data_IF_431461303977
#
_entry.id   IF_431461303977
#
_cell.length_a   1.000
_cell.length_b   1.000
_cell.length_c   1.000
_cell.angle_alpha   90.00
_cell.angle_beta   90.00
_cell.angle_gamma   90.00
#
_symmetry.space_group_name_H-M   'P 1'
#
loop_
_entity.id
_entity.type
_entity.pdbx_description
1 polymer ?
#
# COMPACT_ATOMS: atom_id res chain seq x y z
N UNK A 1 16.62 -17.13 -1.09
CA UNK A 1 16.83 -17.28 -2.63
C UNK A 1 17.88 -15.61 -3.28
N UNK A 2 18.25 -16.05 -4.59
CA UNK A 2 18.14 -14.68 -5.55
C UNK A 2 17.59 -13.49 -5.27
N UNK A 3 16.23 -14.23 -5.93
CA UNK A 3 15.02 -13.36 -5.80
C UNK A 3 14.80 -12.41 -4.51
N UNK A 4 14.94 -13.28 -3.14
CA UNK A 4 14.54 -12.76 -1.78
C UNK A 4 15.64 -11.53 -1.60
N UNK A 5 16.62 -11.67 -1.87
CA UNK A 5 17.58 -10.49 -1.91
C UNK A 5 16.99 -9.00 -3.12
N UNK A 6 16.84 -9.67 -4.38
CA UNK A 6 16.80 -8.78 -4.80
C UNK A 6 15.27 -7.95 -4.76
N UNK A 7 13.77 -8.29 -4.21
CA UNK A 7 13.00 -7.73 -3.77
C UNK A 7 13.68 -7.08 -2.37
N UNK A 8 14.29 -7.31 -1.59
CA UNK A 8 14.97 -6.57 -0.54
C UNK A 8 15.76 -5.53 -0.73
N UNK A 9 16.20 -5.59 -2.06
CA UNK A 9 17.10 -4.42 -2.85
C UNK A 9 15.99 -3.54 -3.47
N UNK A 10 15.28 -4.07 -4.43
CA UNK A 10 14.37 -3.44 -4.78
C UNK A 10 13.54 -2.56 -4.15
N UNK A 11 12.97 -2.81 -2.91
CA UNK A 11 12.29 -2.05 -1.68
C UNK A 11 12.87 -1.10 -0.91
N UNK A 12 14.19 -1.35 -0.60
CA UNK A 12 15.12 -0.13 -0.25
C UNK A 12 15.51 0.95 -1.15
N UNK A 13 15.32 0.70 -2.66
CA UNK A 13 15.77 1.59 -3.58
C UNK A 13 14.61 2.60 -3.74
N UNK A 14 13.18 1.24 -3.67
CA UNK A 14 11.82 2.49 -3.55
C UNK A 14 12.01 3.52 -2.15
N UNK A 15 12.55 2.74 -1.20
CA UNK A 15 12.41 3.38 -0.23
C UNK A 15 13.06 4.79 0.01
N UNK A 16 14.11 4.78 -0.64
CA UNK A 16 15.32 5.59 -0.95
C UNK A 16 14.57 7.05 -1.50
N UNK A 17 13.80 6.75 -2.53
CA UNK A 17 13.38 7.40 -4.09
C UNK A 17 12.09 7.55 -3.90
N UNK A 18 11.47 6.99 -3.48
CA UNK A 18 10.03 6.99 -3.76
C UNK A 18 9.01 7.95 -3.98
N UNK A 19 9.31 9.04 -3.67
CA UNK A 19 8.32 9.93 -4.07
C UNK A 19 8.75 11.00 -5.01
N UNK A 20 8.09 11.03 -5.87
CA UNK A 20 8.40 12.39 -7.07
C UNK A 20 8.32 13.90 -6.47
N UNK A 21 9.29 14.70 -6.99
CA UNK A 21 8.94 16.11 -6.91
C UNK A 21 8.20 16.82 -6.58
N UNK A 22 7.15 17.21 -6.20
CA UNK A 22 5.61 17.66 -6.58
C UNK A 22 4.21 16.91 -5.56
N UNK A 23 4.81 15.76 -5.78
CA UNK A 23 4.10 15.03 -4.69
C UNK A 23 3.86 14.88 -3.07
N UNK A 24 2.65 14.95 -2.93
CA UNK A 24 3.03 14.88 -0.94
C UNK A 24 3.26 14.03 -0.56
N UNK A 25 4.44 14.31 0.07
CA UNK A 25 4.87 12.62 0.99
C UNK A 25 4.21 12.12 1.78
N UNK A 26 3.50 13.02 2.84
CA UNK A 26 2.41 12.51 3.87
C UNK A 26 1.40 11.46 3.18
N UNK A 27 0.90 11.35 1.85
CA UNK A 27 -0.44 10.84 1.33
C UNK A 27 -0.01 10.10 -0.09
N UNK A 28 1.14 9.67 -0.09
CA UNK A 28 1.17 9.14 -1.72
C UNK A 28 0.38 7.48 -1.63
N UNK A 29 -0.31 7.41 -2.12
CA UNK A 29 -1.04 6.06 -2.58
C UNK A 29 -0.35 5.02 -2.90
N UNK A 30 0.41 5.25 -3.84
CA UNK A 30 1.04 4.27 -3.74
C UNK A 30 2.32 3.93 -3.45
N UNK A 31 3.37 5.25 -2.94
CA UNK A 31 4.69 5.15 -2.43
C UNK A 31 4.47 5.66 -1.23
N UNK A 32 3.43 5.70 -0.27
CA UNK A 32 3.44 6.11 0.79
C UNK A 32 3.97 4.85 1.64
N UNK A 33 4.06 5.15 3.22
CA UNK A 33 4.89 4.35 4.14
C UNK A 33 3.51 3.26 4.32
N UNK A 34 3.51 2.07 4.43
CA UNK A 34 1.87 0.96 4.09
C UNK A 34 1.21 1.67 3.57
N UNK A 35 1.37 2.10 1.81
CA UNK A 35 0.74 2.19 0.70
C UNK A 35 0.90 1.16 0.49
N UNK A 36 0.10 1.11 -1.52
CA UNK A 36 0.66 -0.13 -2.32
C UNK A 36 1.30 -0.82 -2.69
N UNK A 37 2.74 -0.04 -2.89
CA UNK A 37 4.29 -0.89 -2.75
C UNK A 37 4.72 -1.54 -1.61
N UNK A 38 4.22 -0.89 -0.38
CA UNK A 38 4.73 -1.81 0.91
C UNK A 38 4.26 -3.18 0.94
N UNK A 39 2.68 -3.06 0.79
CA UNK A 39 1.80 -4.57 0.42
C UNK A 39 2.25 -5.52 -0.62
N UNK A 40 2.56 -5.04 -1.82
CA UNK A 40 3.04 -5.51 -2.81
C UNK A 40 4.09 -6.27 -2.53
N UNK A 41 5.07 -5.54 -2.16
CA UNK A 41 6.57 -6.32 -1.54
C UNK A 41 6.54 -7.43 -0.58
N UNK A 42 6.06 -6.95 0.76
CA UNK A 42 5.40 -7.73 1.37
C UNK A 42 4.74 -9.09 1.05
N UNK A 43 3.51 -9.20 0.48
CA UNK A 43 3.70 -10.16 -0.26
C UNK A 43 4.30 -10.92 -1.13
N UNK A 44 5.51 -10.57 -2.38
CA UNK A 44 5.89 -10.65 -3.25
C UNK A 44 6.96 -11.71 -2.69
N UNK A 45 7.59 -11.09 -1.23
CA UNK A 45 8.41 -11.76 0.00
C UNK A 45 8.10 -13.08 0.47
N UNK A 46 7.14 -13.03 1.13
CA UNK A 46 6.42 -14.54 1.84
C UNK A 46 6.09 -15.05 0.53
N UNK A 47 5.59 -15.11 -0.65
CA UNK A 47 5.34 -16.16 -1.83
C UNK A 47 6.72 -16.81 -2.10
N UNK A 48 7.76 -16.15 -2.45
CA UNK A 48 8.86 -16.17 -2.51
C UNK A 48 9.88 -17.12 -1.20
N UNK A 49 9.78 -16.67 0.26
CA UNK A 49 10.10 -17.77 0.84
C UNK A 49 9.16 -18.83 0.92
N UNK A 50 7.65 -18.75 0.87
CA UNK A 50 6.87 -19.89 1.42
C UNK A 50 6.48 -20.77 0.43
N UNK A 51 6.72 -20.22 -0.77
CA UNK A 51 6.57 -20.84 -2.25
C UNK A 51 5.38 -20.86 -2.84
N UNK A 52 4.55 -19.77 -2.59
CA UNK A 52 3.11 -20.01 -2.46
C UNK A 52 2.74 -18.70 -3.56
N UNK A 53 3.20 -18.85 -5.01
CA UNK A 53 3.10 -18.19 -6.07
C UNK A 53 0.95 -18.08 -6.19
N UNK A 54 1.10 -16.67 -7.02
CA UNK A 54 0.10 -16.61 -7.13
C UNK A 54 -0.51 -15.41 -7.89
N UNK A 55 -0.42 -14.99 -8.74
CA UNK A 55 -1.14 -13.91 -9.96
C UNK A 55 -2.02 -12.31 -8.67
N UNK A 56 -1.09 -11.43 -9.32
CA UNK A 56 -1.89 -10.16 -7.91
C UNK A 56 -1.80 -10.35 -6.42
N UNK A 57 -1.65 -8.75 -6.06
CA UNK A 57 -1.07 -8.85 -4.80
C UNK A 57 -2.35 -9.68 -3.93
N UNK A 58 -4.11 -9.21 -4.08
CA UNK A 58 -4.68 -9.39 -2.66
C UNK A 58 -5.14 -10.97 -3.15
N UNK A 59 -4.79 -11.71 -4.40
CA UNK A 59 -4.62 -12.80 -4.33
C UNK A 59 -4.33 -13.90 -3.65
N UNK A 60 -2.33 -13.34 -3.79
CA UNK A 60 -1.38 -13.54 -2.92
C UNK A 60 -2.33 -13.62 -1.63
N UNK A 61 -1.79 -12.43 -0.81
CA UNK A 61 -2.70 -12.08 0.53
C UNK A 61 -3.43 -13.43 1.12
N UNK A 62 -4.19 -13.94 0.31
CA UNK A 62 -5.41 -14.53 0.88
C UNK A 62 -4.76 -16.04 0.58
N UNK A 63 -3.87 -16.65 -0.50
CA UNK A 63 -3.12 -18.04 -0.11
C UNK A 63 -2.29 -17.97 0.19
N UNK A 64 -1.41 -16.75 1.09
CA UNK A 64 -0.66 -16.95 1.93
C UNK A 64 -1.66 -17.04 3.70
N UNK A 65 -2.61 -16.12 3.62
CA UNK A 65 -3.18 -17.05 4.97
C UNK A 65 -3.35 -17.92 5.08
N UNK A 66 -3.83 -18.51 3.90
CA UNK A 66 -4.80 -20.38 3.66
C UNK A 66 -3.20 -20.91 4.32
N UNK A 67 -2.01 -20.76 3.93
CA UNK A 67 -0.65 -21.70 3.48
C UNK A 67 0.04 -21.19 4.91
N UNK A 68 -0.66 -20.29 6.00
CA UNK A 68 -0.41 -20.20 7.04
C UNK A 68 1.18 -18.99 6.79
N UNK A 69 1.37 -18.84 6.52
CA UNK A 69 2.61 -17.41 5.74
C UNK A 69 2.02 -16.63 6.27
N UNK A 70 1.04 -15.99 6.39
CA UNK A 70 0.40 -14.54 7.21
C UNK A 70 -0.26 -14.78 7.95
N UNK A 71 -0.33 -14.08 9.15
CA UNK A 71 -1.62 -13.71 9.83
C UNK A 71 -2.68 -13.45 9.56
N UNK A 72 -3.95 -14.28 9.77
CA UNK A 72 -5.28 -14.04 9.29
C UNK A 72 -5.72 -12.23 9.62
N UNK A 73 -5.19 -11.73 11.10
CA UNK A 73 -5.26 -10.28 11.07
C UNK A 73 -4.15 -9.52 10.37
N UNK A 74 -3.58 -9.61 9.87
CA UNK A 74 -2.55 -9.05 9.05
C UNK A 74 -2.96 -8.94 8.05
N UNK A 75 -3.18 -10.61 7.10
CA UNK A 75 -3.67 -10.18 6.20
C UNK A 75 -4.37 -9.46 5.47
N UNK A 76 -5.65 -9.42 6.73
CA UNK A 76 -7.00 -8.56 6.94
C UNK A 76 -6.69 -6.86 6.88
N UNK A 77 -5.51 -6.56 7.62
CA UNK A 77 -4.82 -5.10 7.39
C UNK A 77 -4.41 -5.23 5.96
N UNK A 78 -3.70 -5.40 5.33
CA UNK A 78 -2.67 -5.11 4.40
C UNK A 78 -3.64 -5.17 3.03
N UNK A 79 -4.90 -5.94 3.12
CA UNK A 79 -5.65 -6.15 2.15
C UNK A 79 -6.71 -4.89 2.21
N UNK A 80 -7.11 -4.14 3.53
CA UNK A 80 -7.70 -3.18 3.98
C UNK A 80 -6.73 -2.05 2.93
N UNK A 81 -6.03 -1.45 3.38
CA UNK A 81 -4.94 -0.72 2.98
C UNK A 81 -4.38 -0.51 1.20
N UNK A 82 -4.42 -1.65 0.72
CA UNK A 82 -3.78 -2.26 -0.41
C UNK A 82 -5.53 -1.50 -1.30
N UNK A 83 -6.75 -2.18 -0.88
CA UNK A 83 -8.14 -1.43 -1.68
C UNK A 83 -8.32 -0.28 -1.36
N UNK A 84 -8.18 -0.03 -0.14
CA UNK A 84 -8.46 1.35 -0.01
C UNK A 84 -7.45 2.78 -0.93
N UNK A 85 -6.26 2.33 -1.15
CA UNK A 85 -5.20 3.13 -2.18
C UNK A 85 -5.45 3.05 -3.54
N UNK A 86 -5.81 1.65 -3.84
CA UNK A 86 -5.73 1.49 -5.03
C UNK A 86 -7.09 1.88 -6.09
N UNK A 87 -8.32 1.97 -4.82
CA UNK A 87 -9.65 2.39 -5.64
C UNK A 87 -9.60 3.82 -5.40
N UNK A 88 -8.77 4.75 -4.40
CA UNK A 88 -8.44 5.72 -4.46
C UNK A 88 -7.41 6.51 -5.22
N UNK A 89 -6.47 5.61 -5.39
CA UNK A 89 -5.61 5.97 -7.03
C UNK A 89 -6.48 5.95 -7.99
N UNK A 90 -7.21 5.27 -8.27
CA UNK A 90 -7.78 4.60 -9.35
C UNK A 90 -9.00 5.89 -9.90
N UNK A 91 -9.51 6.43 -8.96
CA UNK A 91 -10.80 7.40 -8.80
C UNK A 91 -10.26 8.80 -9.13
N UNK A 92 -8.53 9.35 -8.45
CA UNK A 92 -7.84 10.30 -8.46
C UNK A 92 -7.05 10.37 -10.02
N UNK A 93 -7.08 9.05 -11.00
CA UNK A 93 -6.68 8.99 -12.37
C UNK A 93 -7.89 9.15 -13.11
N UNK A 94 -8.98 8.81 -12.38
CA UNK A 94 -10.26 9.37 -13.12
C UNK A 94 -10.85 10.75 -13.52
N UNK A 95 -10.60 11.33 -12.52
CA UNK A 95 -10.94 12.65 -12.31
C UNK A 95 -9.57 13.82 -13.08
N UNK A 96 -8.83 12.95 -13.38
CA UNK A 96 -7.78 13.67 -14.52
C UNK A 96 -6.78 14.37 -13.72
N UNK A 97 -6.47 14.08 -12.28
CA UNK A 97 -5.40 14.39 -11.82
C UNK A 97 -3.93 13.63 -12.15
N UNK A 98 -2.85 14.53 -11.94
CA UNK A 98 -1.91 13.85 -12.24
C UNK A 98 -0.89 13.06 -10.82
N UNK A 99 -0.39 12.16 -11.06
CA UNK A 99 0.45 11.91 -9.61
C UNK A 99 -0.47 10.92 -8.89
N UNK A 100 -0.06 10.13 -7.65
CA UNK A 100 -0.03 9.10 -6.92
C UNK A 100 -0.47 9.50 -5.57
N UNK A 101 -0.57 11.01 -4.96
CA UNK A 101 -0.59 11.34 -3.63
C UNK A 101 -2.25 12.12 -3.73
N UNK A 102 -2.78 12.26 -2.30
CA UNK A 102 -3.97 12.89 -2.48
C UNK A 102 -3.94 14.16 -2.80
N UNK A 103 -4.40 15.42 -3.31
CA UNK A 103 -4.59 16.25 -3.88
C UNK A 103 -3.84 17.52 -2.47
N UNK A 104 -3.14 18.20 -2.78
CA UNK A 104 -3.05 19.23 -1.83
C UNK A 104 -4.06 20.79 -2.20
N UNK A 105 -4.34 20.77 -3.23
CA UNK A 105 -5.65 21.71 -3.55
C UNK A 105 -7.01 21.70 -2.94
N UNK A 106 -7.73 22.45 -2.31
CA UNK A 106 -8.97 22.07 -1.05
C UNK A 106 -9.98 21.68 -2.36
N UNK A 107 -9.97 22.35 -3.41
CA UNK A 107 -10.92 21.81 -4.38
C UNK A 107 -10.86 20.60 -5.23
N UNK A 108 -9.56 19.90 -5.15
CA UNK A 108 -9.58 18.82 -6.01
C UNK A 108 -9.77 17.56 -5.03
N UNK A 109 -9.05 18.12 -3.68
CA UNK A 109 -9.45 16.93 -2.49
C UNK A 109 -11.08 16.94 -2.35
N UNK A 110 -11.42 17.88 -2.22
CA UNK A 110 -13.20 17.74 -1.98
C UNK A 110 -13.64 16.85 -3.52
N UNK A 111 -13.33 17.29 -4.29
CA UNK A 111 -13.93 16.59 -5.65
C UNK A 111 -13.31 14.95 -5.48
N UNK A 112 -12.10 14.75 -5.59
CA UNK A 112 -11.84 13.35 -5.19
C UNK A 112 -12.58 12.41 -3.76
N UNK A 113 -12.85 13.04 -2.82
CA UNK A 113 -13.90 12.83 -1.35
C UNK A 113 -14.78 12.69 -1.47
N UNK A 114 -15.89 13.61 -2.13
CA UNK A 114 -17.00 13.51 -2.70
C UNK A 114 -17.56 11.91 -3.65
N UNK A 115 -16.49 12.02 -4.73
CA UNK A 115 -16.12 10.87 -5.79
C UNK A 115 -16.40 9.26 -5.03
N UNK A 116 -15.80 9.66 -3.71
CA UNK A 116 -15.80 8.19 -2.95
C UNK A 116 -16.61 8.33 -2.21
N UNK A 117 -17.44 9.11 -1.95
CA UNK A 117 -19.11 9.42 -0.94
C UNK A 117 -18.12 9.49 0.46
N UNK A 118 -17.18 10.25 0.70
CA UNK A 118 -16.46 10.74 2.07
C UNK A 118 -16.41 12.43 2.12
N UNK A 119 -16.12 13.13 3.16
CA UNK A 119 -15.42 14.01 3.07
C UNK A 119 -13.38 14.29 3.02
N UNK A 120 -13.25 15.59 2.51
CA UNK A 120 -11.66 15.62 2.97
C UNK A 120 -10.81 14.98 4.12
N UNK A 121 -12.07 15.92 5.02
CA UNK A 121 -10.87 15.40 6.56
C UNK A 121 -10.84 13.46 6.61
N UNK A 122 -11.86 13.11 6.60
CA UNK A 122 -12.45 11.21 6.63
C UNK A 122 -11.56 10.56 5.73
N UNK A 123 -11.44 11.14 4.57
CA UNK A 123 -10.43 10.64 3.83
C UNK A 123 -8.85 10.75 4.01
N UNK A 124 -8.53 11.73 4.25
CA UNK A 124 -6.73 12.00 5.25
C UNK A 124 -6.82 10.86 6.41
N UNK A 125 -8.09 10.58 6.74
CA UNK A 125 -8.13 10.06 8.20
C UNK A 125 -8.19 8.73 7.92
N UNK A 126 -8.80 8.37 7.31
CA UNK A 126 -8.87 6.90 6.48
C UNK A 126 -7.29 6.08 6.04
N UNK A 127 -7.13 6.96 5.08
CA UNK A 127 -5.50 6.63 4.69
C UNK A 127 -3.99 7.03 6.13
N UNK A 128 -4.20 8.16 6.70
CA UNK A 128 -3.80 7.91 7.99
C UNK A 128 -3.84 6.33 8.64
N UNK A 129 -5.03 5.67 9.15
CA UNK A 129 -5.60 4.80 9.29
C UNK A 129 -5.32 3.13 9.16
N UNK A 130 -5.48 3.40 8.00
CA UNK A 130 -5.25 2.36 7.16
C UNK A 130 -3.48 1.86 6.88
N UNK A 131 -2.85 2.78 6.20
CA UNK A 131 -1.63 2.78 6.03
C UNK A 131 -0.43 2.56 7.19
N UNK A 132 -0.80 3.29 8.51
CA UNK A 132 0.03 3.10 9.62
C UNK A 132 -0.41 1.73 10.07
N UNK A 133 -1.20 0.81 10.46
CA UNK A 133 -1.88 -0.34 10.55
C UNK A 133 -0.84 -1.13 9.54
N UNK A 134 -1.21 -1.24 8.34
CA UNK A 134 -0.29 -1.54 6.98
C UNK A 134 1.09 -1.49 7.71
N UNK A 135 1.69 -0.54 8.04
CA UNK A 135 3.07 -0.23 8.10
C UNK A 135 3.40 -0.97 9.26
N UNK A 136 2.90 -1.08 10.55
CA UNK A 136 3.37 -1.74 11.77
C UNK A 136 3.49 -3.10 11.16
N UNK A 137 2.51 -3.98 10.34
CA UNK A 137 2.57 -5.39 10.09
C UNK A 137 3.54 -5.58 8.60
N UNK A 138 4.26 -4.31 7.80
CA UNK A 138 5.28 -5.08 7.08
C UNK A 138 6.50 -4.56 7.83
N UNK A 139 6.58 -3.74 9.04
CA UNK A 139 8.09 -3.77 9.81
C UNK A 139 8.05 -5.19 10.58
N UNK A 140 7.00 -5.97 10.88
CA UNK A 140 7.23 -6.89 11.35
C UNK A 140 7.30 -8.19 10.46
N UNK A 141 6.62 -8.32 9.68
CA UNK A 141 6.66 -9.09 9.12
C UNK A 141 7.83 -8.84 7.40
N UNK A 142 8.23 -8.01 6.69
CA UNK A 142 9.36 -7.76 6.23
C UNK A 142 10.74 -7.31 6.65
N UNK A 143 10.56 -7.29 7.80
CA UNK A 143 12.23 -6.46 8.53
C UNK A 143 12.31 -7.13 9.87
N UNK A 144 11.20 -8.13 10.28
CA UNK A 144 11.42 -8.90 11.16
C UNK A 144 11.45 -7.64 12.88
N UNK A 145 10.91 -6.77 12.46
CA UNK A 145 11.20 -5.98 13.69
C UNK A 145 9.60 -5.78 14.73
N UNK A 146 9.96 -6.34 15.75
CA UNK A 146 9.15 -6.05 16.88
C UNK A 146 8.89 -4.58 17.39
#
# INVERSE_FOLDING_TARGET
SEEVREIRRSKARVERERIPAGEDPQFHLKLGRGSLSDVEFCAQLLQLEHRVPSPGTMQALSRLVEAGALDGDDGAVLAEAYRFCELTRNRLYLLGAGGDALPQASEDLARLARSLDTTPVELREQYRRVTRRSRAVVERVFYGRS
#
